data_IF_673060948009
#
_entry.id   IF_673060948009
#
_cell.length_a   1.000
_cell.length_b   1.000
_cell.length_c   1.000
_cell.angle_alpha   90.00
_cell.angle_beta   90.00
_cell.angle_gamma   90.00
#
_symmetry.space_group_name_H-M   'P 1'
#
loop_
_entity.id
_entity.type
_entity.pdbx_description
1 polymer ?
#
# COMPACT_ATOMS: atom_id res chain seq x y z
N UNK A 1 44.45 -0.31 8.60
CA UNK A 1 43.08 -0.31 7.51
C UNK A 1 42.64 0.79 7.87
N UNK A 2 43.04 1.76 7.26
CA UNK A 2 42.07 3.03 7.69
C UNK A 2 40.30 3.24 6.98
N UNK A 3 39.65 2.83 7.64
CA UNK A 3 38.02 3.27 6.97
C UNK A 3 38.38 4.42 5.36
N UNK A 4 38.01 3.84 4.76
CA UNK A 4 37.92 4.24 3.23
C UNK A 4 36.70 5.71 3.50
N UNK A 5 37.14 6.84 3.80
CA UNK A 5 36.70 8.64 4.01
C UNK A 5 36.11 8.68 2.94
N UNK A 6 36.27 7.69 1.33
CA UNK A 6 35.29 8.20 0.16
C UNK A 6 34.05 7.59 0.56
N UNK A 7 33.68 6.64 1.45
CA UNK A 7 32.24 6.67 1.90
C UNK A 7 31.20 7.56 1.94
N UNK A 8 32.18 8.23 3.02
CA UNK A 8 31.76 9.70 3.85
C UNK A 8 31.46 10.60 2.64
N UNK A 9 32.58 10.85 1.47
CA UNK A 9 32.29 11.99 0.78
C UNK A 9 31.33 11.43 -0.16
N UNK A 10 30.50 10.40 -0.44
CA UNK A 10 29.93 10.28 -1.73
C UNK A 10 28.34 10.14 -0.74
N UNK A 11 28.50 10.45 0.59
CA UNK A 11 27.28 10.93 1.15
C UNK A 11 27.02 12.66 0.71
N UNK A 12 27.68 13.10 0.32
CA UNK A 12 27.56 14.68 0.51
C UNK A 12 27.86 15.36 -0.99
N UNK A 13 27.80 14.65 -1.74
CA UNK A 13 27.82 15.35 -3.05
C UNK A 13 26.08 15.76 -3.28
N UNK A 14 25.97 16.17 -4.08
CA UNK A 14 24.69 17.27 -4.35
C UNK A 14 23.26 16.44 -4.14
N UNK A 15 23.55 15.17 -3.84
CA UNK A 15 22.30 14.43 -2.91
C UNK A 15 21.64 14.89 -1.85
N UNK A 16 22.47 15.73 -0.85
CA UNK A 16 22.30 15.54 0.88
C UNK A 16 21.00 17.03 0.59
N UNK A 17 20.40 17.45 -0.07
CA UNK A 17 19.12 18.05 -0.75
C UNK A 17 18.34 17.10 -1.02
N UNK A 18 18.06 15.78 -1.32
CA UNK A 18 17.09 15.18 -1.70
C UNK A 18 17.04 14.23 -0.82
N UNK A 19 17.80 13.59 -0.33
CA UNK A 19 17.98 12.96 1.14
C UNK A 19 17.29 13.48 1.89
N UNK A 20 17.69 14.58 2.06
CA UNK A 20 17.24 15.54 3.40
C UNK A 20 15.21 15.93 2.78
N UNK A 21 15.00 15.91 2.12
CA UNK A 21 13.98 16.12 1.72
C UNK A 21 12.90 14.75 1.83
N UNK A 22 13.39 13.19 1.38
CA UNK A 22 12.99 12.34 1.40
C UNK A 22 12.79 11.91 2.67
N UNK A 23 13.60 12.18 4.06
CA UNK A 23 13.70 12.37 5.48
C UNK A 23 12.39 12.80 5.82
N UNK A 24 12.29 14.25 5.23
CA UNK A 24 11.00 15.36 5.80
C UNK A 24 9.58 14.33 5.16
N UNK A 25 9.65 14.19 3.80
CA UNK A 25 8.52 13.48 3.46
C UNK A 25 8.09 12.15 4.09
N UNK A 26 9.00 11.20 4.27
CA UNK A 26 9.11 10.55 5.66
C UNK A 26 8.29 10.62 6.43
N UNK A 27 8.76 11.55 7.72
CA UNK A 27 8.33 12.02 8.46
C UNK A 27 6.83 12.86 8.72
N UNK A 28 6.67 13.26 7.49
CA UNK A 28 5.25 13.70 6.95
C UNK A 28 4.17 12.47 6.77
N UNK A 29 4.55 11.57 6.22
CA UNK A 29 3.58 10.42 6.82
C UNK A 29 3.55 9.59 7.29
N UNK A 30 4.30 9.88 8.65
CA UNK A 30 4.20 9.09 10.13
C UNK A 30 3.37 10.04 10.55
N UNK A 31 3.39 11.45 10.42
CA UNK A 31 2.15 12.64 10.96
C UNK A 31 1.22 12.36 10.81
N UNK A 32 0.90 11.85 9.06
CA UNK A 32 0.00 12.31 8.54
C UNK A 32 -1.06 10.90 8.89
N UNK A 33 -0.37 9.94 9.33
CA UNK A 33 -0.96 8.24 9.25
C UNK A 33 -1.67 7.97 10.79
N UNK A 34 0.04 8.90 11.96
CA UNK A 34 -0.79 8.65 13.15
C UNK A 34 -2.04 10.00 13.03
N UNK A 35 -1.92 11.27 12.47
CA UNK A 35 -3.55 11.57 12.88
C UNK A 35 -4.40 10.79 12.35
N UNK A 36 -4.35 10.33 11.08
CA UNK A 36 -5.73 9.47 10.56
C UNK A 36 -6.26 8.30 11.16
N UNK A 37 -5.01 7.41 11.86
CA UNK A 37 -5.67 6.30 12.75
C UNK A 37 -4.90 6.45 13.88
N UNK A 38 -5.46 7.70 14.94
CA UNK A 38 -4.60 7.41 16.46
C UNK A 38 -4.92 6.43 17.30
N UNK A 39 -5.88 5.70 17.05
CA UNK A 39 -6.42 4.58 17.86
C UNK A 39 -5.24 3.03 17.51
N UNK A 40 -4.30 3.10 16.74
CA UNK A 40 -3.45 2.25 15.53
C UNK A 40 -2.49 1.62 16.97
N UNK A 41 -2.42 2.64 17.79
CA UNK A 41 -1.15 1.80 19.04
C UNK A 41 -2.00 1.75 20.44
N UNK A 42 -3.39 1.39 20.33
CA UNK A 42 -4.10 0.92 21.22
C UNK A 42 -4.79 -0.50 21.10
N UNK A 43 -5.05 -0.50 19.83
CA UNK A 43 -5.79 -1.67 19.54
C UNK A 43 -4.88 -2.65 17.98
N UNK A 44 -5.62 -4.19 18.34
CA UNK A 44 -4.90 -4.82 16.68
C UNK A 44 -6.30 -4.54 16.07
N UNK A 45 -5.92 -4.67 14.68
CA UNK A 45 -7.03 -4.74 13.89
C UNK A 45 -6.97 -6.06 13.12
N UNK A 46 -7.89 -6.93 12.76
CA UNK A 46 -7.77 -7.79 12.21
C UNK A 46 -6.78 -9.22 12.30
N UNK A 47 -6.19 -9.45 11.22
CA UNK A 47 -5.19 -10.54 11.20
C UNK A 47 -3.91 -9.79 11.59
N UNK A 48 -3.74 -8.93 11.91
CA UNK A 48 -2.44 -8.15 12.94
C UNK A 48 -2.06 -9.14 13.99
N UNK A 49 -3.36 -9.30 14.72
CA UNK A 49 -3.12 -10.44 16.41
C UNK A 49 -2.67 -11.36 15.68
N UNK A 50 -3.30 -11.94 14.70
CA UNK A 50 -2.87 -13.60 13.97
C UNK A 50 -1.35 -13.56 13.70
N UNK A 51 -0.53 -12.99 13.44
CA UNK A 51 1.22 -12.66 13.19
C UNK A 51 1.58 -12.50 14.66
N UNK A 52 1.07 -11.89 15.71
CA UNK A 52 1.47 -11.48 17.18
C UNK A 52 1.87 -12.96 17.77
N UNK A 53 0.04 -13.63 17.61
CA UNK A 53 0.23 -14.57 18.65
C UNK A 53 0.99 -16.27 18.24
N UNK A 54 0.81 -16.19 16.28
CA UNK A 54 1.94 -17.19 15.86
C UNK A 54 3.64 -17.19 16.13
N UNK A 55 3.82 -15.84 16.55
CA UNK A 55 5.67 -15.49 16.62
C UNK A 55 5.49 -15.59 18.20
N UNK A 56 4.65 -15.69 19.21
CA UNK A 56 4.42 -16.08 20.17
C UNK A 56 4.54 -17.46 20.95
N UNK A 57 3.43 -18.15 20.19
CA UNK A 57 3.67 -19.60 20.35
C UNK A 57 4.43 -20.29 19.81
N UNK A 58 5.16 -20.23 18.21
CA UNK A 58 5.87 -21.03 17.79
C UNK A 58 7.24 -20.05 17.21
N UNK A 59 7.66 -18.88 17.84
CA UNK A 59 8.75 -18.29 17.49
C UNK A 59 8.93 -17.66 16.38
N UNK A 60 9.77 -16.61 16.27
CA UNK A 60 10.08 -15.96 14.91
C UNK A 60 10.39 -16.95 13.50
N UNK A 61 11.25 -17.74 13.60
CA UNK A 61 11.13 -18.69 12.03
C UNK A 61 10.54 -19.55 11.69
N UNK A 62 9.56 -20.54 12.92
CA UNK A 62 8.11 -21.08 12.64
C UNK A 62 7.22 -20.41 12.30
N UNK A 63 7.25 -19.21 12.77
CA UNK A 63 5.40 -18.29 12.59
C UNK A 63 6.07 -17.63 11.18
N UNK A 64 7.02 -17.83 10.31
CA UNK A 64 7.53 -17.66 9.39
C UNK A 64 7.65 -18.31 8.17
N UNK A 65 7.07 -19.89 8.50
CA UNK A 65 6.69 -21.05 7.59
C UNK A 65 5.02 -21.10 7.67
N UNK A 66 4.42 -20.63 8.57
CA UNK A 66 2.95 -20.61 8.34
C UNK A 66 2.50 -19.74 7.39
N UNK A 67 1.90 -20.33 6.10
CA UNK A 67 0.83 -19.47 5.15
C UNK A 67 -0.60 -18.78 5.59
N UNK A 68 -0.98 -17.38 5.75
CA UNK A 68 -1.94 -17.02 5.59
C UNK A 68 -2.64 -16.93 4.85
N UNK A 69 -3.96 -16.82 4.23
CA UNK A 69 -4.64 -16.88 3.17
C UNK A 69 -3.96 -17.33 1.60
N UNK A 70 -2.80 -18.29 2.31
CA UNK A 70 -2.17 -19.24 1.19
C UNK A 70 -1.11 -18.74 0.53
N UNK A 71 -0.73 -17.46 0.98
CA UNK A 71 0.66 -16.95 1.23
C UNK A 71 1.46 -16.09 2.42
N UNK A 72 2.43 -15.81 1.64
CA UNK A 72 4.01 -15.91 3.21
C UNK A 72 3.86 -14.86 4.05
N UNK A 73 2.77 -13.52 3.71
CA UNK A 73 2.96 -12.33 4.27
C UNK A 73 4.28 -11.84 5.28
N UNK A 74 5.51 -11.89 4.84
CA UNK A 74 6.74 -11.15 5.28
C UNK A 74 6.48 -10.39 6.23
N UNK A 75 6.32 -9.17 5.93
CA UNK A 75 6.12 -7.98 6.46
C UNK A 75 5.23 -7.90 7.50
N UNK A 76 3.90 -8.48 7.64
CA UNK A 76 3.10 -8.60 8.64
C UNK A 76 3.68 -9.55 9.29
N UNK A 77 4.33 -10.20 9.38
CA UNK A 77 5.08 -11.57 9.96
C UNK A 77 6.30 -11.08 10.99
N UNK A 78 6.97 -10.17 10.38
CA UNK A 78 8.62 -9.52 10.77
C UNK A 78 7.98 -8.25 11.99
N UNK A 79 6.53 -7.84 11.44
CA UNK A 79 5.89 -7.19 12.67
C UNK A 79 5.34 -7.87 13.56
N UNK A 80 5.05 -8.69 13.25
CA UNK A 80 4.40 -9.65 14.45
C UNK A 80 5.82 -9.73 15.63
N UNK A 81 6.50 -10.66 14.62
CA UNK A 81 7.23 -11.15 15.95
C UNK A 81 8.08 -10.36 16.20
N UNK A 82 8.45 -8.82 15.65
CA UNK A 82 9.11 -7.71 16.68
C UNK A 82 8.13 -7.32 17.73
N UNK A 83 6.40 -7.09 17.50
CA UNK A 83 5.93 -6.91 18.63
C UNK A 83 5.90 -8.44 19.57
N UNK A 84 6.06 -9.27 19.30
CA UNK A 84 5.98 -10.56 20.47
C UNK A 84 7.24 -10.23 21.24
N UNK A 85 7.91 -9.86 20.83
CA UNK A 85 9.45 -9.03 21.78
C UNK A 85 8.93 -7.94 23.26
N UNK A 86 7.89 -7.47 23.06
CA UNK A 86 7.51 -6.75 24.02
C UNK A 86 6.72 -7.47 25.08
N UNK A 87 6.33 -6.82 26.61
CA UNK A 87 4.92 -7.21 27.04
C UNK A 87 3.93 -7.31 26.03
N UNK A 88 2.82 -8.30 26.37
CA UNK A 88 1.20 -7.98 25.44
C UNK A 88 0.67 -7.17 25.58
N UNK A 89 0.84 -6.35 26.82
CA UNK A 89 0.19 -4.97 26.82
C UNK A 89 0.42 -3.52 26.01
N UNK A 90 1.62 -4.23 25.73
CA UNK A 90 2.43 -3.26 24.57
C UNK A 90 2.06 -3.54 23.06
N UNK A 91 2.20 -4.85 22.57
CA UNK A 91 2.30 -5.28 21.45
C UNK A 91 1.07 -4.23 20.13
N UNK A 92 0.37 -3.75 20.60
CA UNK A 92 0.07 -3.26 19.81
C UNK A 92 0.78 -1.89 19.18
N UNK A 93 1.25 -0.85 20.31
CA UNK A 93 2.05 0.18 20.01
C UNK A 93 3.05 -0.31 19.84
N UNK A 94 4.02 -1.47 19.58
CA UNK A 94 4.97 -2.22 18.52
C UNK A 94 4.77 -2.24 17.57
N UNK A 95 3.16 -2.66 17.29
CA UNK A 95 2.92 -3.19 15.75
C UNK A 95 2.43 -2.12 15.49
N UNK A 96 1.92 -0.92 15.30
CA UNK A 96 1.49 0.77 15.28
C UNK A 96 3.40 1.37 14.95
N UNK A 97 3.89 1.45 16.01
CA UNK A 97 5.25 1.64 15.52
C UNK A 97 6.28 1.47 14.38
N UNK A 98 5.92 -0.11 14.31
CA UNK A 98 6.61 -0.89 12.86
C UNK A 98 6.01 -0.88 11.51
N UNK A 99 4.75 -0.48 12.01
CA UNK A 99 3.79 0.23 10.67
C UNK A 99 4.37 1.40 10.35
N UNK A 100 4.46 2.13 11.62
CA UNK A 100 4.39 4.00 10.97
C UNK A 100 5.65 4.02 10.00
N UNK A 101 7.19 2.78 10.70
CA UNK A 101 7.89 2.75 9.90
C UNK A 101 8.34 2.30 8.69
N UNK A 102 7.88 1.38 8.20
CA UNK A 102 7.54 1.07 7.11
C UNK A 102 7.08 1.73 6.34
N UNK A 103 5.94 2.34 6.16
CA UNK A 103 5.23 3.73 6.03
C UNK A 103 5.86 4.71 5.19
N UNK A 104 6.93 5.02 6.37
CA UNK A 104 7.73 6.49 6.23
C UNK A 104 8.92 5.75 4.96
N UNK A 105 9.17 4.61 5.27
CA UNK A 105 10.35 3.70 4.37
C UNK A 105 9.52 3.73 2.56
N UNK A 106 8.37 3.39 2.52
CA UNK A 106 7.55 3.55 1.48
C UNK A 106 7.60 4.76 0.76
N UNK A 107 7.23 5.88 1.82
CA UNK A 107 6.96 7.36 1.35
C UNK A 107 8.70 7.61 0.40
N UNK A 108 9.45 7.73 1.66
CA UNK A 108 10.72 7.84 1.64
C UNK A 108 11.40 7.20 -0.23
N UNK A 109 11.38 5.53 -0.16
CA UNK A 109 11.50 5.05 -1.57
C UNK A 109 10.42 5.56 -2.66
N UNK A 110 9.42 5.72 -2.37
CA UNK A 110 8.66 6.20 -3.65
C UNK A 110 9.64 7.87 -4.26
N UNK A 111 9.38 9.28 -2.93
CA UNK A 111 9.99 10.19 -3.53
C UNK A 111 11.19 10.06 -4.23
N UNK A 112 12.22 9.11 -3.85
CA UNK A 112 13.17 9.21 -4.47
C UNK A 112 13.18 8.41 -6.33
N UNK A 113 12.76 7.34 -5.82
CA UNK A 113 12.57 6.72 -7.41
C UNK A 113 11.48 7.62 -8.14
N UNK A 114 10.75 7.99 -7.82
CA UNK A 114 10.42 9.07 -8.72
C UNK A 114 10.93 9.64 -9.72
N UNK A 115 12.34 10.46 -8.97
CA UNK A 115 12.80 11.24 -9.76
C UNK A 115 13.07 11.27 -11.52
N UNK A 116 13.42 10.07 -11.53
CA UNK A 116 13.42 9.86 -12.99
C UNK A 116 12.07 9.95 -14.01
N UNK A 117 10.81 10.63 -13.80
CA UNK A 117 9.89 10.50 -14.01
C UNK A 117 8.92 12.02 -13.84
N UNK A 118 9.16 12.17 -12.45
CA UNK A 118 8.94 13.81 -12.11
C UNK A 118 9.83 14.32 -11.67
N UNK A 119 9.89 15.82 -12.24
CA UNK A 119 11.28 16.47 -11.73
C UNK A 119 10.67 17.62 -10.65
N UNK A 120 9.30 17.88 -11.17
CA UNK A 120 8.77 18.90 -9.56
C UNK A 120 8.56 17.75 -8.21
N UNK A 121 9.18 18.39 -7.47
CA UNK A 121 9.56 17.67 -6.37
C UNK A 121 8.17 18.07 -5.19
N UNK A 122 7.32 18.52 -5.54
CA UNK A 122 5.76 18.43 -5.13
C UNK A 122 5.36 17.56 -5.27
N UNK A 123 5.36 17.32 -6.43
CA UNK A 123 4.10 16.20 -7.45
C UNK A 123 5.05 14.66 -6.71
N UNK A 124 6.48 14.73 -6.99
CA UNK A 124 6.89 13.68 -6.00
C UNK A 124 6.56 13.69 -4.70
N UNK A 125 6.28 14.33 -3.66
CA UNK A 125 6.02 14.56 -2.42
C UNK A 125 4.15 14.00 -2.02
N UNK A 126 3.75 14.59 -3.18
CA UNK A 126 2.52 13.99 -2.87
C UNK A 126 1.67 12.68 -3.42
N UNK A 127 2.84 12.36 -4.37
CA UNK A 127 2.55 10.64 -5.10
C UNK A 127 2.89 9.93 -3.76
N UNK A 128 4.07 9.97 -3.33
CA UNK A 128 4.91 9.45 -1.66
C UNK A 128 3.33 9.42 -0.98
N UNK A 129 3.06 10.48 -0.16
CA UNK A 129 2.21 10.82 0.89
C UNK A 129 1.09 10.02 0.45
N UNK A 130 0.99 10.03 -0.96
CA UNK A 130 -0.51 9.27 -1.45
C UNK A 130 -0.72 8.40 -0.82
N UNK A 131 0.11 7.31 -0.88
CA UNK A 131 -0.35 6.35 -0.24
C UNK A 131 -0.72 5.93 1.44
N UNK A 132 -0.72 7.05 1.63
CA UNK A 132 -1.50 7.49 3.41
C UNK A 132 -2.52 8.38 2.71
N UNK A 133 -2.30 9.01 1.98
CA UNK A 133 -3.45 9.94 2.14
C UNK A 133 -4.64 9.84 0.72
N UNK A 134 -4.67 8.85 0.12
CA UNK A 134 -5.55 7.92 -0.75
C UNK A 134 -6.62 8.08 -0.06
N UNK A 135 -8.10 8.74 -0.17
CA UNK A 135 -9.38 8.30 0.59
C UNK A 135 -9.27 6.39 0.69
N UNK A 136 -9.52 5.92 -0.03
CA UNK A 136 -9.28 4.62 -0.29
C UNK A 136 -8.44 3.74 1.18
N UNK A 137 -7.97 4.22 1.19
CA UNK A 137 -6.75 3.61 2.08
C UNK A 137 -7.09 3.52 3.75
N UNK A 138 -8.01 5.09 4.27
CA UNK A 138 -8.69 5.03 4.94
C UNK A 138 -9.38 4.07 5.41
N UNK A 139 -10.26 3.00 4.90
CA UNK A 139 -11.24 1.85 4.89
C UNK A 139 -10.65 1.05 6.19
N UNK A 140 -9.91 -0.04 5.69
CA UNK A 140 -9.23 -0.91 6.18
C UNK A 140 -7.51 -1.26 6.04
N UNK A 141 -7.30 -0.34 5.36
CA UNK A 141 -5.42 -0.68 4.99
C UNK A 141 -4.39 0.58 5.97
N UNK A 142 -5.62 1.30 6.80
CA UNK A 142 -4.49 2.35 7.22
C UNK A 142 -3.80 1.41 8.23
N UNK A 143 -2.76 1.78 8.77
CA UNK A 143 -2.50 1.00 10.16
C UNK A 143 -2.40 -0.47 10.21
N UNK A 144 -2.64 -0.95 9.61
CA UNK A 144 -2.70 -2.76 8.99
C UNK A 144 -1.66 -2.83 8.53
N UNK A 145 -0.56 -4.06 9.62
CA UNK A 145 -0.08 -4.81 9.02
C UNK A 145 0.23 -5.72 7.65
N UNK A 146 -1.21 -6.71 7.70
CA UNK A 146 -1.11 -7.12 6.84
C UNK A 146 -1.68 -6.19 5.38
N UNK A 147 -2.39 -5.19 5.38
CA UNK A 147 -2.68 -4.41 4.11
C UNK A 147 -1.56 -3.56 3.67
N UNK A 148 -0.18 -3.61 4.66
CA UNK A 148 1.31 -3.08 3.70
C UNK A 148 1.40 -3.16 2.53
N UNK A 149 1.07 -4.53 2.01
CA UNK A 149 1.75 -5.07 0.57
C UNK A 149 1.25 -4.39 -0.21
N UNK A 150 -0.14 -3.73 -0.22
CA UNK A 150 -0.57 -2.92 -1.29
C UNK A 150 0.43 -1.65 -1.44
N UNK A 151 0.72 -0.88 -0.37
CA UNK A 151 1.74 0.11 -0.90
C UNK A 151 2.71 -0.30 -1.60
N UNK A 152 3.60 -1.26 -0.69
CA UNK A 152 4.81 -1.74 -1.13
C UNK A 152 5.02 -2.13 -2.66
N UNK A 153 3.58 -2.66 -3.09
CA UNK A 153 3.17 -2.84 -4.70
C UNK A 153 3.58 -1.59 -5.37
N UNK A 154 2.75 -0.64 -4.95
CA UNK A 154 3.30 0.95 -5.44
C UNK A 154 4.45 1.28 -5.72
N UNK A 155 5.33 0.99 -4.20
CA UNK A 155 6.76 1.30 -4.04
C UNK A 155 7.02 0.69 -5.36
N UNK A 156 6.83 -0.68 -5.36
CA UNK A 156 7.88 -1.36 -6.29
C UNK A 156 7.88 -1.30 -7.70
N UNK A 157 6.41 -1.02 -8.20
CA UNK A 157 6.10 -0.01 -9.34
C UNK A 157 6.62 0.93 -9.92
N UNK A 158 7.20 1.92 -8.69
CA UNK A 158 7.62 3.25 -8.54
C UNK A 158 9.13 3.19 -8.94
N UNK A 159 9.88 1.99 -8.20
CA UNK A 159 11.27 1.42 -8.48
C UNK A 159 11.85 0.96 -9.79
N UNK A 160 10.74 0.07 -9.78
CA UNK A 160 11.38 -0.89 -11.36
C UNK A 160 10.88 0.42 -12.32
N UNK A 161 10.29 1.06 -12.27
CA UNK A 161 10.26 2.47 -14.03
C UNK A 161 11.09 3.04 -13.30
N UNK A 162 11.77 3.37 -11.90
CA UNK A 162 13.31 4.33 -11.90
C UNK A 162 14.60 4.47 -12.38
N UNK A 163 15.27 5.37 -12.35
CA UNK A 163 16.95 4.76 -12.60
C UNK A 163 17.51 5.19 -11.09
N UNK A 164 18.65 4.09 -11.08
CA UNK A 164 19.10 4.10 -9.68
C UNK A 164 20.37 4.72 -10.26
N UNK A 165 20.85 5.65 -9.46
CA UNK A 165 22.04 6.60 -9.65
C UNK A 165 22.89 5.86 -8.39
N UNK A 166 22.55 6.02 -7.51
CA UNK A 166 23.86 5.28 -6.10
C UNK A 166 23.98 4.40 -5.57
N UNK A 167 24.67 3.54 -5.19
CA UNK A 167 24.37 2.15 -4.66
C UNK A 167 23.83 1.93 -3.45
N UNK A 168 23.20 3.01 -2.99
CA UNK A 168 23.10 3.03 -1.74
C UNK A 168 20.73 2.35 -2.27
N UNK A 169 20.72 3.62 -3.07
CA UNK A 169 19.50 3.41 -3.70
C UNK A 169 19.15 1.80 -4.04
N UNK A 170 20.17 1.16 -4.96
CA UNK A 170 20.59 0.11 -6.04
C UNK A 170 19.87 -1.06 -4.91
N UNK A 171 20.51 -0.87 -3.33
CA UNK A 171 20.02 -1.97 -2.41
C UNK A 171 18.98 -1.67 -1.54
N UNK A 172 18.76 -0.21 -1.77
CA UNK A 172 17.75 0.17 -1.00
C UNK A 172 16.13 -0.25 -1.90
N UNK A 173 16.12 -0.25 -2.93
CA UNK A 173 15.46 -0.85 -4.04
C UNK A 173 15.31 -2.10 -4.03
N UNK A 174 16.36 -2.86 -4.03
CA UNK A 174 16.61 -4.59 -3.98
C UNK A 174 16.00 -5.22 -3.24
N UNK A 175 16.17 -4.60 -2.00
CA UNK A 175 15.56 -4.64 -1.01
C UNK A 175 14.05 -4.50 -0.92
N UNK A 176 13.53 -3.44 -1.43
CA UNK A 176 12.17 -3.31 -0.95
C UNK A 176 11.55 -4.30 -1.99
N UNK A 177 11.61 -4.47 -3.14
CA UNK A 177 11.30 -5.79 -4.23
C UNK A 177 11.09 -6.82 -3.85
N UNK A 178 12.41 -7.25 -2.87
CA UNK A 178 12.42 -9.00 -2.15
C UNK A 178 11.65 -9.11 -0.95
N UNK A 179 11.06 -8.04 -0.80
CA UNK A 179 10.88 -7.44 0.92
C UNK A 179 8.97 -7.57 0.26
N UNK A 180 8.68 -6.99 -1.16
CA UNK A 180 7.49 -7.14 -1.48
C UNK A 180 6.77 -8.22 -2.39
N UNK A 181 8.09 -8.69 -3.10
CA UNK A 181 7.85 -10.30 -3.60
C UNK A 181 7.63 -11.09 -2.29
N UNK A 182 8.02 -11.09 -1.48
CA UNK A 182 7.99 -12.39 -0.33
C UNK A 182 6.63 -11.92 0.58
N UNK A 183 6.22 -10.77 0.41
CA UNK A 183 4.69 -10.12 1.32
C UNK A 183 3.88 -10.94 0.45
N UNK A 184 3.41 -10.55 -0.92
CA UNK A 184 2.66 -10.84 -1.87
C UNK A 184 3.19 -11.63 -3.57
N UNK A 185 2.15 -12.89 -3.77
CA UNK A 185 2.09 -12.56 -5.21
C UNK A 185 1.10 -11.99 -5.83
N UNK A 186 0.72 -10.59 -5.36
CA UNK A 186 0.15 -9.13 -6.28
C UNK A 186 1.35 -8.35 -7.21
N UNK A 187 2.70 -8.74 -6.61
CA UNK A 187 3.67 -8.38 -7.28
C UNK A 187 3.78 -8.96 -8.92
N UNK A 188 3.42 -9.98 -8.92
CA UNK A 188 3.39 -10.53 -10.57
C UNK A 188 3.07 -9.71 -11.61
N UNK A 189 2.26 -8.80 -11.37
CA UNK A 189 1.13 -8.04 -11.63
C UNK A 189 2.42 -7.27 -12.99
N UNK A 190 3.13 -6.73 -12.04
CA UNK A 190 4.99 -6.07 -12.35
C UNK A 190 5.90 -6.35 -13.47
N UNK A 191 5.18 -8.18 -13.75
CA UNK A 191 6.34 -8.54 -14.81
C UNK A 191 6.18 -8.27 -16.20
N UNK A 192 5.60 -7.59 -16.36
CA UNK A 192 5.88 -6.74 -17.93
C UNK A 192 6.51 -5.33 -17.21
N UNK A 193 6.12 -4.65 -16.44
CA UNK A 193 7.58 -3.64 -16.09
C UNK A 193 9.07 -3.86 -15.66
N UNK A 194 8.79 -5.00 -14.90
CA UNK A 194 10.30 -5.99 -14.80
C UNK A 194 10.93 -6.44 -15.64
N UNK A 195 10.11 -6.83 -16.61
CA UNK A 195 11.18 -7.24 -18.37
C UNK A 195 11.05 -5.90 -19.17
N UNK A 196 10.56 -5.14 -19.18
CA UNK A 196 10.99 -3.54 -19.80
C UNK A 196 12.36 -3.04 -19.01
N UNK A 197 11.99 -3.20 -17.77
CA UNK A 197 13.56 -2.78 -16.98
C UNK A 197 14.88 -3.73 -17.58
N UNK A 198 14.60 -4.78 -17.59
CA UNK A 198 15.76 -5.96 -17.41
C UNK A 198 16.37 -5.70 -19.00
N UNK A 199 15.31 -5.40 -19.95
CA UNK A 199 15.68 -4.95 -21.41
C UNK A 199 16.33 -3.57 -21.73
N UNK A 200 16.18 -2.53 -20.81
CA UNK A 200 16.49 -1.03 -20.91
C UNK A 200 17.71 -1.16 -19.99
N UNK A 201 17.91 -1.71 -19.09
CA UNK A 201 19.40 -2.10 -18.45
C UNK A 201 20.48 -2.65 -18.97
N UNK A 202 19.88 -3.73 -20.05
CA UNK A 202 20.98 -4.28 -21.19
C UNK A 202 21.23 -3.45 -22.27
N UNK A 203 20.46 -2.74 -22.71
CA UNK A 203 20.76 -1.58 -23.65
C UNK A 203 21.66 -0.34 -23.12
N UNK A 204 21.47 -0.25 -22.29
CA UNK A 204 22.46 1.20 -21.51
C UNK A 204 23.59 0.77 -22.00
N UNK A 205 24.61 2.21 -22.38
CA UNK A 205 25.89 1.92 -22.54
C UNK A 205 26.94 1.21 -21.12
N UNK A 206 25.86 1.82 -19.81
CA UNK A 206 26.48 1.61 -18.83
C UNK A 206 26.23 0.52 -17.89
N UNK A 207 27.54 -0.54 -18.19
CA UNK A 207 27.38 -1.65 -17.95
C UNK A 207 26.42 -2.74 -17.68
N UNK A 208 27.20 -3.91 -18.38
CA UNK A 208 26.82 -5.68 -18.57
C UNK A 208 25.78 -5.83 -17.42
N UNK A 209 25.89 -4.97 -16.43
CA UNK A 209 25.47 -5.49 -14.74
C UNK A 209 24.06 -5.65 -14.60
N UNK A 210 24.18 -6.89 -14.92
CA UNK A 210 22.65 -7.33 -14.55
C UNK A 210 21.89 -6.58 -13.17
N UNK A 211 20.57 -5.97 -13.88
CA UNK A 211 19.49 -4.83 -12.82
C UNK A 211 19.23 -5.68 -11.41
N UNK A 212 20.04 -5.66 -10.52
CA UNK A 212 20.38 -5.71 -8.94
C UNK A 212 18.88 -5.99 -8.54
N UNK A 213 18.00 -4.66 -8.94
CA UNK A 213 16.30 -4.72 -8.89
C UNK A 213 15.75 -6.18 -9.14
N UNK A 214 15.67 -6.12 -10.35
CA UNK A 214 15.07 -7.00 -11.47
C UNK A 214 15.46 -8.55 -10.60
N UNK A 215 16.56 -9.17 -10.32
CA UNK A 215 17.10 -9.50 -9.60
C UNK A 215 16.50 -9.71 -8.37
N UNK A 216 16.19 -8.80 -7.41
CA UNK A 216 15.84 -8.78 -6.58
C UNK A 216 14.05 -9.13 -6.45
N UNK A 217 13.29 -8.68 -6.94
CA UNK A 217 12.33 -8.80 -8.24
C UNK A 217 11.78 -10.30 -7.75
N UNK A 218 12.52 -10.87 -9.06
CA UNK A 218 12.63 -12.37 -9.11
C UNK A 218 12.90 -13.16 -7.86
N UNK A 219 14.05 -13.06 -7.17
CA UNK A 219 13.98 -13.47 -5.71
C UNK A 219 12.72 -13.43 -4.80
N UNK A 220 12.25 -12.48 -4.26
CA UNK A 220 11.21 -12.23 -3.83
C UNK A 220 9.93 -13.08 -4.63
N UNK A 221 9.73 -13.31 -5.72
CA UNK A 221 8.98 -14.24 -5.96
C UNK A 221 8.99 -15.29 -6.06
N UNK A 222 10.34 -15.85 -6.24
CA UNK A 222 10.62 -17.13 -6.36
C UNK A 222 10.84 -17.90 -4.75
N UNK A 223 11.18 -17.07 -3.83
CA UNK A 223 10.90 -17.19 -2.59
C UNK A 223 9.29 -17.45 -1.88
N UNK A 224 8.25 -16.47 -2.47
CA UNK A 224 7.15 -16.60 -2.32
C UNK A 224 6.42 -17.83 -2.85
N UNK A 225 6.59 -18.33 -4.01
CA UNK A 225 6.38 -19.75 -4.93
C UNK A 225 6.54 -20.93 -4.41
N UNK A 226 8.14 -20.56 -3.95
CA UNK A 226 8.74 -21.91 -3.17
C UNK A 226 8.10 -21.67 -2.01
N UNK A 227 7.92 -21.12 -1.26
CA UNK A 227 7.47 -21.39 0.21
C UNK A 227 5.65 -21.58 0.06
N UNK A 228 4.79 -20.67 -1.15
CA UNK A 228 3.77 -21.47 -1.11
C UNK A 228 3.66 -23.02 -1.82
N UNK A 229 4.39 -23.64 -2.64
CA UNK A 229 4.44 -24.91 -2.61
C UNK A 229 4.79 -25.69 -1.63
N UNK A 230 5.69 -24.99 -1.30
CA UNK A 230 6.65 -26.35 0.39
C UNK A 230 5.78 -26.05 1.40
N UNK A 231 4.70 -25.41 1.36
CA UNK A 231 3.71 -24.77 2.98
C UNK A 231 2.41 -24.52 2.09
N UNK A 232 1.75 -24.26 1.34
CA UNK A 232 0.49 -23.87 0.95
C UNK A 232 -0.33 -24.81 0.87
N UNK A 233 -0.13 -26.43 1.07
CA UNK A 233 -1.23 -27.71 1.08
C UNK A 233 -2.55 -27.53 2.39
N UNK A 234 -2.27 -26.68 3.09
CA UNK A 234 -3.42 -26.46 4.33
C UNK A 234 -4.16 -25.20 4.04
N UNK A 235 -4.12 -24.58 3.27
CA UNK A 235 -4.88 -22.62 3.19
C UNK A 235 -5.71 -22.84 1.73
N UNK A 236 -6.48 -23.36 0.96
CA UNK A 236 -6.95 -23.42 -0.35
C UNK A 236 -7.92 -22.80 -0.12
N UNK A 237 -7.95 -21.52 0.12
CA UNK A 237 -8.97 -20.43 0.00
C UNK A 237 -8.77 -19.49 -1.26
N UNK A 238 -7.47 -19.60 -2.67
CA UNK A 238 -8.14 -18.78 -3.84
C UNK A 238 -9.01 -19.16 -3.96
N UNK A 239 -10.08 -18.21 -3.96
CA UNK A 239 -11.47 -18.00 -4.54
C UNK A 239 -12.28 -17.63 -3.15
N UNK A 240 -13.07 -16.69 -3.36
CA UNK A 240 -14.27 -16.58 -2.32
C UNK A 240 -15.19 -17.47 -2.40
N UNK A 241 -16.10 -17.19 -1.32
CA UNK A 241 -16.84 -17.97 -1.13
C UNK A 241 -17.75 -19.00 -2.48
N UNK A 242 -18.19 -20.37 -2.63
CA UNK A 242 -18.57 -20.69 -3.70
C UNK A 242 -20.31 -19.81 -3.75
N UNK A 243 -20.63 -19.82 -4.50
CA UNK A 243 -22.45 -19.22 -4.60
C UNK A 243 -22.24 -17.26 -4.73
N UNK A 244 -21.46 -16.47 -4.77
CA UNK A 244 -21.27 -15.30 -4.76
C UNK A 244 -21.26 -15.28 -6.77
N UNK A 245 -23.00 -14.98 -7.02
CA UNK A 245 -22.57 -14.51 -8.52
C UNK A 245 -22.28 -13.14 -8.43
N UNK A 246 -20.72 -13.33 -9.64
CA UNK A 246 -19.92 -12.66 -10.08
C UNK A 246 -20.71 -11.74 -11.05
N UNK A 247 -21.01 -10.97 -11.12
CA UNK A 247 -21.14 -9.90 -12.32
C UNK A 247 -20.47 -9.07 -12.45
N UNK A 248 -19.43 -9.38 -13.68
CA UNK A 248 -18.55 -8.02 -14.30
C UNK A 248 -18.80 -6.79 -14.26
N UNK A 249 -20.29 -6.92 -14.78
CA UNK A 249 -20.45 -5.40 -14.44
C UNK A 249 -20.72 -4.74 -13.24
N UNK A 250 -21.18 -5.10 -12.48
CA UNK A 250 -21.37 -5.07 -10.95
C UNK A 250 -19.78 -4.44 -10.67
N UNK A 251 -18.69 -5.49 -10.78
CA UNK A 251 -17.17 -5.64 -10.58
C UNK A 251 -16.60 -4.65 -10.94
N UNK A 252 -16.96 -4.14 -12.28
CA UNK A 252 -15.90 -2.98 -13.24
C UNK A 252 -16.85 -1.38 -12.53
N UNK A 253 -18.16 -1.26 -12.52
CA UNK A 253 -18.80 -0.35 -11.86
C UNK A 253 -18.11 -0.40 -10.23
N UNK A 254 -18.19 -1.05 -9.34
CA UNK A 254 -17.33 -0.95 -8.04
C UNK A 254 -15.89 -0.59 -8.03
N UNK A 255 -15.15 -0.86 -9.07
CA UNK A 255 -14.23 -0.28 -9.78
C UNK A 255 -13.68 1.04 -9.97
N UNK A 256 -15.08 1.69 -10.84
CA UNK A 256 -14.70 2.75 -10.98
C UNK A 256 -14.87 3.59 -10.18
N UNK A 257 -16.14 3.24 -9.28
CA UNK A 257 -16.67 4.08 -8.29
C UNK A 257 -15.66 4.21 -7.11
N UNK A 258 -15.06 3.19 -6.56
CA UNK A 258 -13.18 2.86 -5.87
C UNK A 258 -12.53 3.83 -6.20
N UNK A 259 -11.94 3.20 -7.11
CA UNK A 259 -10.94 4.28 -8.06
C UNK A 259 -11.06 5.94 -7.98
N UNK A 260 -11.97 6.01 -9.15
CA UNK A 260 -12.43 7.34 -9.73
C UNK A 260 -13.01 8.05 -8.74
N UNK A 261 -14.41 7.33 -8.33
CA UNK A 261 -15.03 8.17 -7.54
C UNK A 261 -14.39 8.46 -5.79
N UNK A 262 -14.55 7.59 -5.41
CA UNK A 262 -13.62 7.70 -4.00
C UNK A 262 -12.42 8.64 -3.65
N UNK A 263 -11.73 8.21 -4.55
CA UNK A 263 -10.26 9.12 -4.29
C UNK A 263 -10.31 10.43 -4.84
N UNK A 264 -10.98 10.88 -6.25
CA UNK A 264 -10.77 12.05 -7.06
C UNK A 264 -11.84 12.70 -7.31
N UNK A 265 -13.14 12.17 -6.41
CA UNK A 265 -14.28 13.26 -6.71
C UNK A 265 -14.78 13.67 -5.37
N UNK A 266 -14.47 15.16 -4.79
CA UNK A 266 -14.88 15.85 -3.78
C UNK A 266 -16.40 15.23 -3.42
N UNK A 267 -16.05 14.70 -1.61
CA UNK A 267 -18.00 14.27 -1.34
C UNK A 267 -18.42 13.09 -1.76
N UNK A 268 -18.04 12.66 -2.70
CA UNK A 268 -18.21 11.03 -3.18
C UNK A 268 -18.50 9.84 -1.84
N UNK A 269 -19.97 10.07 -2.28
CA UNK A 269 -20.46 8.57 -0.61
C UNK A 269 -19.73 7.56 -1.04
N UNK A 270 -19.27 6.79 0.31
CA UNK A 270 -19.01 5.69 0.76
C UNK A 270 -20.26 4.67 0.40
N UNK A 271 -19.95 3.56 -0.35
CA UNK A 271 -20.87 2.92 -0.89
C UNK A 271 -20.78 1.30 -0.13
N UNK A 272 -21.23 0.89 0.77
CA UNK A 272 -21.16 -0.69 0.92
C UNK A 272 -21.43 -1.41 0.01
N UNK A 273 -21.12 -2.48 0.10
CA UNK A 273 -21.44 -3.66 -0.96
C UNK A 273 -23.00 -4.41 -0.60
N UNK A 274 -23.60 -4.01 0.53
CA UNK A 274 -24.93 -4.32 0.62
C UNK A 274 -25.90 -3.02 -0.29
N UNK A 275 -25.30 -2.29 -0.44
CA UNK A 275 -26.44 -0.90 -1.09
C UNK A 275 -26.64 -1.26 -2.67
N UNK A 276 -25.70 -2.27 -3.15
CA UNK A 276 -25.64 -2.82 -4.50
C UNK A 276 -26.81 -3.85 -4.58
N UNK A 277 -26.92 -4.33 -3.24
CA UNK A 277 -28.04 -5.95 -3.21
C UNK A 277 -29.68 -5.00 -3.60
N UNK A 278 -30.09 -4.09 -3.20
CA UNK A 278 -31.08 -4.00 -3.02
C UNK A 278 -31.68 -2.90 -4.85
N UNK A 279 -30.55 -3.73 -5.93
CA UNK A 279 -31.16 -3.04 -7.26
C UNK A 279 -30.72 -1.90 -7.76
N UNK A 280 -30.97 -1.53 -9.02
CA UNK A 280 -30.94 -0.32 -9.38
C UNK A 280 -31.73 0.79 -8.97
N UNK A 281 -31.08 1.65 -8.60
CA UNK A 281 -31.85 2.80 -7.63
C UNK A 281 -31.38 3.71 -8.78
N UNK A 282 -32.04 5.16 -8.73
CA UNK A 282 -31.67 6.28 -9.58
C UNK A 282 -30.55 7.15 -9.22
N UNK A 283 -30.09 6.98 -7.77
CA UNK A 283 -28.95 7.36 -7.31
C UNK A 283 -28.04 6.54 -8.20
N UNK A 284 -27.72 5.39 -8.21
CA UNK A 284 -27.15 4.76 -9.08
C UNK A 284 -26.67 4.89 -10.32
N UNK A 285 -27.65 5.05 -11.06
CA UNK A 285 -27.52 5.63 -12.54
C UNK A 285 -26.98 7.16 -12.51
N UNK A 286 -27.00 8.06 -11.44
CA UNK A 286 -26.84 9.47 -11.58
C UNK A 286 -25.05 9.45 -11.29
N UNK A 287 -24.58 8.55 -10.72
CA UNK A 287 -23.30 8.09 -10.36
C UNK A 287 -23.04 7.18 -11.23
N UNK A 288 -23.33 5.96 -12.03
CA UNK A 288 -22.52 5.71 -13.21
C UNK A 288 -22.78 6.61 -14.09
N UNK A 289 -23.50 7.54 -14.67
CA UNK A 289 -23.07 8.89 -15.39
C UNK A 289 -22.21 9.61 -15.03
N UNK A 290 -22.13 10.52 -14.08
CA UNK A 290 -21.35 11.16 -13.49
C UNK A 290 -19.26 9.95 -13.49
N UNK A 291 -19.80 9.23 -12.98
CA UNK A 291 -18.34 8.30 -13.59
C UNK A 291 -17.90 8.33 -14.76
N UNK A 292 -18.75 7.68 -15.31
CA UNK A 292 -18.64 7.82 -17.06
C UNK A 292 -17.94 8.97 -17.59
N UNK A 293 -18.69 10.06 -17.64
CA UNK A 293 -18.27 11.14 -17.79
C UNK A 293 -17.38 11.89 -17.26
N UNK A 294 -16.52 11.70 -16.07
CA UNK A 294 -15.37 12.04 -15.52
C UNK A 294 -14.41 11.26 -16.00
N UNK A 295 -14.61 9.83 -16.03
CA UNK A 295 -13.36 8.71 -16.67
C UNK A 295 -13.27 9.13 -17.87
N UNK A 296 -14.13 9.57 -18.87
CA UNK A 296 -13.85 9.93 -20.10
C UNK A 296 -13.22 11.50 -20.42
N UNK A 297 -13.28 12.36 -19.36
CA UNK A 297 -12.60 13.24 -19.16
C UNK A 297 -10.90 12.79 -18.99
N UNK A 298 -10.59 12.46 -17.84
CA UNK A 298 -9.51 12.14 -17.89
C UNK A 298 -9.13 10.77 -19.02
N UNK A 299 -9.96 10.32 -20.06
CA UNK A 299 -9.26 9.47 -20.66
C UNK A 299 -8.34 10.56 -22.12
N UNK A 300 -9.37 11.32 -22.39
CA UNK A 300 -9.04 12.26 -23.01
C UNK A 300 -7.86 13.15 -22.89
N UNK A 301 -7.74 13.70 -21.37
CA UNK A 301 -6.32 14.21 -21.05
C UNK A 301 -5.17 13.66 -21.12
N UNK A 302 -5.36 12.32 -20.89
CA UNK A 302 -4.46 10.99 -20.98
C UNK A 302 -3.83 11.12 -22.31
N UNK A 303 -4.79 10.53 -23.25
CA UNK A 303 -4.94 10.87 -24.77
C UNK A 303 -3.81 11.92 -25.19
N UNK A 304 -4.51 13.17 -24.82
CA UNK A 304 -4.21 14.25 -25.37
C UNK A 304 -2.40 14.45 -24.39
N UNK A 305 -2.29 14.49 -23.52
CA UNK A 305 -0.77 14.48 -22.71
C UNK A 305 0.03 13.72 -23.62
N UNK A 306 -0.26 12.07 -23.88
CA UNK A 306 0.54 11.30 -24.45
C UNK A 306 1.31 11.88 -25.87
N UNK A 307 -0.19 12.38 -26.94
CA UNK A 307 0.44 13.08 -28.08
C UNK A 307 1.20 14.20 -27.69
N UNK A 308 1.18 15.28 -26.61
CA UNK A 308 2.22 16.11 -26.75
C UNK A 308 3.34 15.45 -26.22
N UNK A 309 3.44 14.79 -25.58
CA UNK A 309 5.13 14.16 -24.62
C UNK A 309 5.44 13.68 -26.01
N UNK A 310 4.58 12.43 -26.90
CA UNK A 310 5.35 12.24 -28.11
C UNK A 310 6.02 13.52 -29.31
N UNK A 311 5.11 14.79 -29.17
CA UNK A 311 5.76 15.27 -29.65
C UNK A 311 6.74 16.69 -29.37
N UNK A 312 7.26 16.21 -28.13
CA UNK A 312 7.91 17.15 -26.79
C UNK A 312 9.27 16.26 -27.15
N UNK A 313 9.01 14.99 -27.47
CA UNK A 313 10.25 13.39 -27.32
C UNK A 313 10.22 13.08 -25.31
N UNK A 314 9.45 13.67 -25.06
CA UNK A 314 9.47 13.25 -23.46
C UNK A 314 9.08 11.43 -23.29
N UNK A 315 10.12 10.83 -23.85
CA UNK A 315 9.62 9.57 -23.95
C UNK A 315 9.24 9.06 -22.88
N UNK A 316 10.22 8.90 -21.60
CA UNK A 316 10.05 8.58 -20.48
C UNK A 316 8.63 8.45 -20.04
N UNK A 317 8.01 9.96 -20.05
CA UNK A 317 6.88 10.53 -19.48
C UNK A 317 5.83 9.50 -19.75
N UNK A 318 5.77 9.73 -20.83
CA UNK A 318 4.64 9.14 -22.17
C UNK A 318 4.90 7.65 -21.80
N UNK A 319 5.94 6.93 -21.45
CA UNK A 319 5.51 5.46 -21.27
C UNK A 319 5.43 5.39 -19.59
N UNK A 320 5.80 6.11 -19.00
CA UNK A 320 5.11 5.91 -17.41
C UNK A 320 3.84 6.26 -17.49
N UNK A 321 3.19 7.20 -18.23
CA UNK A 321 1.61 7.38 -18.22
C UNK A 321 0.76 6.15 -18.49
N UNK A 322 1.40 5.18 -19.55
CA UNK A 322 0.79 4.28 -20.41
C UNK A 322 1.32 2.91 -19.41
N UNK A 323 2.14 2.71 -18.81
CA UNK A 323 2.18 1.95 -18.29
C UNK A 323 1.88 1.80 -17.13
N UNK A 324 1.90 3.03 -15.77
CA UNK A 324 1.01 2.58 -14.80
C UNK A 324 -0.22 2.68 -14.87
N UNK A 325 -0.66 3.42 -16.00
CA UNK A 325 -2.45 3.07 -16.59
C UNK A 325 -3.03 1.64 -16.51
N UNK A 326 -2.30 0.96 -17.34
CA UNK A 326 -1.93 -0.21 -18.31
C UNK A 326 -2.17 -1.47 -17.11
N UNK A 327 -1.16 -1.28 -16.45
CA UNK A 327 -0.60 -1.89 -14.93
C UNK A 327 -1.51 -1.85 -14.35
N UNK A 328 -1.65 -0.64 -13.79
CA UNK A 328 -3.89 -0.09 -12.59
C UNK A 328 -4.58 -0.96 -13.54
N UNK A 329 -5.10 -0.85 -15.20
CA UNK A 329 -6.22 -1.89 -14.85
C UNK A 329 -5.81 -3.07 -15.27
N UNK A 330 -5.24 -3.27 -15.37
CA UNK A 330 -4.27 -5.15 -15.60
C UNK A 330 -4.63 -5.71 -14.46
N UNK A 331 -3.96 -5.08 -13.22
CA UNK A 331 -4.14 -5.58 -11.90
C UNK A 331 -5.86 -5.80 -11.19
N UNK A 332 -6.44 -4.67 -11.70
CA UNK A 332 -7.53 -4.48 -11.39
C UNK A 332 -8.83 -5.63 -12.05
N UNK A 333 -8.20 -6.03 -13.26
CA UNK A 333 -9.48 -6.67 -14.05
C UNK A 333 -9.11 -7.87 -13.41
N UNK A 334 -7.34 -8.64 -13.11
CA UNK A 334 -6.95 -9.36 -12.24
C UNK A 334 -7.80 -9.82 -11.04
N UNK A 335 -7.81 -8.77 -10.12
CA UNK A 335 -8.54 -9.21 -8.76
C UNK A 335 -9.75 -9.19 -9.21
N UNK A 336 -10.60 -8.35 -10.00
CA UNK A 336 -12.07 -8.58 -10.12
C UNK A 336 -12.30 -10.10 -10.83
N UNK A 337 -11.77 -10.66 -11.51
CA UNK A 337 -12.30 -11.85 -11.77
C UNK A 337 -11.80 -12.74 -11.16
N UNK A 338 -10.19 -12.80 -9.98
CA UNK A 338 -10.28 -13.94 -8.75
C UNK A 338 -10.94 -13.28 -7.62
N UNK A 339 -11.23 -12.56 -6.98
CA UNK A 339 -11.46 -11.44 -5.50
C UNK A 339 -12.78 -11.24 -5.59
N UNK A 340 -13.31 -10.92 -4.27
CA UNK A 340 -14.44 -9.92 -4.17
C UNK A 340 -13.76 -8.25 -4.42
N UNK A 341 -14.61 -7.67 -4.97
CA UNK A 341 -14.27 -6.11 -5.35
C UNK A 341 -14.30 -5.32 -3.82
N UNK A 342 -13.18 -5.61 -3.08
CA UNK A 342 -12.91 -4.93 -1.38
C UNK A 342 -12.65 -3.82 -1.52
N UNK A 343 -12.53 -2.50 -0.52
CA UNK A 343 -12.21 -1.64 -0.84
C UNK A 343 -10.41 -1.40 -1.31
N UNK A 344 -9.94 -2.31 -0.40
CA UNK A 344 -8.43 -2.69 -0.39
C UNK A 344 -7.40 -2.74 -1.54
N UNK A 345 -8.80 -3.58 -2.62
CA UNK A 345 -7.99 -3.72 -4.01
C UNK A 345 -7.91 -2.60 -4.57
N UNK A 346 -8.73 -1.60 -4.65
CA UNK A 346 -8.77 -0.36 -5.46
C UNK A 346 -7.60 1.11 -5.16
N UNK A 347 -6.57 0.41 -3.95
CA UNK A 347 -5.69 1.44 -3.40
C UNK A 347 -4.78 1.40 -4.73
N UNK A 348 -4.13 0.81 -5.19
CA UNK A 348 -2.58 0.31 -6.43
C UNK A 348 -3.65 1.29 -7.82
N UNK A 349 -4.44 0.57 -7.80
CA UNK A 349 -4.79 1.15 -9.11
C UNK A 349 -5.39 2.79 -8.90
N UNK A 350 -5.72 3.41 -7.90
CA UNK A 350 -5.61 4.68 -7.50
C UNK A 350 -4.48 5.20 -7.34
N UNK A 351 -3.31 4.63 -7.23
CA UNK A 351 -1.85 5.35 -6.99
C UNK A 351 -1.81 5.22 -8.58
N UNK A 352 -1.62 4.31 -9.17
CA UNK A 352 -1.52 4.17 -10.91
C UNK A 352 -2.34 5.57 -11.15
N UNK A 353 -3.73 5.67 -11.62
CA UNK A 353 -4.39 6.67 -11.96
C UNK A 353 -3.72 8.15 -11.23
N UNK A 354 -3.52 8.54 -10.18
CA UNK A 354 -2.35 9.50 -9.41
C UNK A 354 -1.57 9.70 -9.99
N UNK A 355 -0.69 8.67 -10.39
CA UNK A 355 0.80 8.76 -10.59
C UNK A 355 0.76 9.28 -12.22
N UNK A 356 -0.09 8.66 -12.84
CA UNK A 356 -0.13 9.05 -14.51
C UNK A 356 -1.04 10.98 -14.33
N UNK A 357 -1.65 11.41 -13.67
CA UNK A 357 -2.35 12.40 -13.76
C UNK A 357 -1.03 13.07 -13.21
N UNK A 358 0.13 13.09 -12.02
CA UNK A 358 0.87 13.61 -11.91
C UNK A 358 2.16 13.89 -12.87
N UNK A 359 2.33 12.96 -13.63
CA UNK A 359 2.55 12.96 -14.46
C UNK A 359 2.65 13.63 -15.60
N UNK A 360 1.54 13.39 -16.32
CA UNK A 360 0.83 14.04 -17.78
C UNK A 360 0.55 16.02 -17.15
N UNK A 361 0.64 15.94 -16.18
CA UNK A 361 0.25 17.53 -15.74
C UNK A 361 2.28 18.13 -16.00
N UNK A 362 2.70 17.48 -15.45
CA UNK A 362 4.47 17.38 -15.66
C UNK A 362 4.48 17.98 -17.59
N UNK A 363 3.79 16.91 -17.53
CA UNK A 363 4.21 16.99 -19.38
C UNK A 363 3.58 18.41 -19.89
N UNK A 364 2.55 18.65 -19.73
CA UNK A 364 2.43 19.72 -20.01
C UNK A 364 2.76 21.37 -19.27
N UNK A 365 3.50 21.01 -18.29
CA UNK A 365 3.87 22.00 -17.61
C UNK A 365 5.68 22.59 -17.55
N UNK A 366 6.27 21.30 -18.15
CA UNK A 366 7.35 21.35 -18.26
C UNK A 366 8.54 22.51 -18.82
N UNK A 367 9.67 22.79 -18.98
CA UNK A 367 10.62 23.82 -19.60
C UNK A 367 10.29 24.36 -20.58
N UNK A 368 10.17 25.42 -21.21
CA UNK A 368 9.84 25.84 -22.27
C UNK A 368 8.32 25.67 -23.10
N UNK A 369 7.60 25.20 -21.97
CA UNK A 369 6.01 25.14 -22.48
C UNK A 369 5.00 26.29 -22.37
N UNK A 370 6.01 27.82 -21.55
CA UNK A 370 5.14 28.61 -20.91
C UNK A 370 3.59 28.88 -22.41
N UNK A 371 4.17 28.93 -23.82
CA UNK A 371 2.78 29.52 -24.78
C UNK A 371 1.40 28.12 -24.44
N UNK A 372 1.73 27.06 -24.25
CA UNK A 372 1.50 26.05 -23.57
C UNK A 372 0.08 25.99 -22.31
N UNK A 373 0.33 26.62 -21.69
CA UNK A 373 0.37 26.66 -20.33
C UNK A 373 -0.52 27.73 -19.95
N UNK A 374 -0.44 28.73 -20.58
CA UNK A 374 -1.22 30.05 -20.74
C UNK A 374 -2.46 29.76 -21.47
N UNK A 375 -2.83 28.35 -22.40
CA UNK A 375 -4.12 28.16 -22.57
C UNK A 375 -4.68 27.06 -21.62
N UNK A 376 -4.04 26.85 -21.11
CA UNK A 376 -4.59 26.00 -20.00
C UNK A 376 -4.66 26.06 -18.52
N UNK A 377 -5.39 26.96 -18.33
CA UNK A 377 -5.46 27.04 -16.09
C UNK A 377 -6.17 26.01 -15.65
N UNK A 378 -6.79 25.06 -16.81
CA UNK A 378 -7.28 24.00 -16.15
C UNK A 378 -6.43 23.07 -15.92
N UNK A 379 -5.52 22.66 -15.97
CA UNK A 379 -4.12 22.04 -15.75
C UNK A 379 -3.83 21.85 -13.96
N UNK A 380 -3.87 23.03 -13.67
CA UNK A 380 -3.66 23.84 -12.33
C UNK A 380 -5.15 23.07 -11.41
N UNK A 381 -6.50 22.83 -12.04
CA UNK A 381 -7.16 22.12 -11.65
C UNK A 381 -6.82 20.87 -10.97
N UNK A 382 -6.18 19.94 -12.29
CA UNK A 382 -6.24 18.70 -11.60
C UNK A 382 -5.61 18.66 -10.11
N UNK A 383 -3.87 18.96 -9.59
CA UNK A 383 -3.76 18.76 -8.10
C UNK A 383 -4.59 19.77 -7.38
N UNK A 384 -4.94 20.36 -8.00
CA UNK A 384 -6.31 21.02 -6.88
C UNK A 384 -7.60 19.94 -6.49
N UNK A 385 -8.34 19.58 -7.33
CA UNK A 385 -9.07 18.27 -7.35
C UNK A 385 -8.94 17.28 -6.42
N UNK A 386 -7.80 16.71 -6.81
CA UNK A 386 -6.76 15.72 -6.09
C UNK A 386 -6.25 16.12 -4.32
N UNK A 387 -6.34 17.19 -4.00
CA UNK A 387 -6.04 17.66 -2.79
C UNK A 387 -7.52 17.81 -2.25
N UNK A 388 -8.32 18.44 -2.92
CA UNK A 388 -9.28 18.85 -2.43
C UNK A 388 -10.46 17.31 -2.10
N UNK A 389 -10.47 16.47 -3.09
CA UNK A 389 -10.97 14.97 -2.86
C UNK A 389 -10.21 14.46 -1.79
N UNK A 390 -8.72 14.04 -1.28
CA UNK A 390 -8.07 13.93 -0.19
C UNK A 390 -8.53 14.85 0.78
N UNK A 391 -8.70 15.90 0.96
CA UNK A 391 -9.43 16.70 2.22
C UNK A 391 -10.45 16.39 2.34
N UNK A 392 -11.45 16.15 1.34
CA UNK A 392 -12.91 15.93 1.57
C UNK A 392 -13.40 14.54 1.97
N UNK A 393 -12.28 13.88 1.98
CA UNK A 393 -12.50 12.14 2.62
C UNK A 393 -11.52 11.92 4.13
N UNK A 394 -10.84 13.14 4.65
CA UNK A 394 -9.95 13.22 5.97
C UNK A 394 -10.73 12.46 6.80
N UNK A 395 -11.18 11.59 7.18
CA UNK A 395 -11.43 11.14 8.09
C UNK A 395 -10.80 10.46 8.94
N UNK A 396 -10.53 10.49 10.14
CA UNK A 396 -10.13 9.16 11.17
C UNK A 396 -10.32 8.20 10.97
N UNK A 397 -10.04 7.14 11.28
CA UNK A 397 -10.50 5.37 10.56
C UNK A 397 -11.59 5.54 12.18
N UNK A 398 -13.13 5.40 12.20
CA UNK A 398 -13.89 5.48 12.76
C UNK A 398 -14.17 3.59 13.10
N UNK A 399 -13.68 3.08 11.89
CA UNK A 399 -13.56 1.57 12.09
C UNK A 399 -12.16 0.55 13.23
N UNK A 400 -11.63 1.72 13.75
CA UNK A 400 -11.16 1.25 14.70
C UNK A 400 -11.57 1.89 15.76
N UNK A 401 -11.93 2.65 15.94
CA UNK A 401 -12.56 3.43 17.06
C UNK A 401 -14.08 2.81 17.86
N UNK A 402 -14.53 1.68 16.80
CA UNK A 402 -15.76 0.66 17.38
C UNK A 402 -15.14 -0.70 17.95
N UNK A 403 -14.54 -0.29 19.49
CA UNK A 403 -14.39 -2.11 19.93
C UNK A 403 -13.63 -1.41 21.50
N UNK A 404 -13.38 -2.59 21.77
CA UNK A 404 -12.70 -2.58 23.28
C UNK A 404 -10.96 -2.47 22.62
N UNK A 405 -10.49 -1.42 23.75
CA UNK A 405 -8.98 -1.18 23.88
C UNK A 405 -8.41 -2.16 24.32
N UNK A 406 -7.12 -2.83 23.49
CA UNK A 406 -6.71 -4.22 24.01
C UNK A 406 -6.45 -4.36 25.01
N UNK A 407 -6.19 -3.33 26.35
CA UNK A 407 -5.77 -3.36 27.21
C UNK A 407 -7.31 -4.44 28.49
N UNK A 408 -8.49 -3.29 27.64
CA UNK A 408 -9.42 -3.98 28.10
C UNK A 408 -10.25 -5.17 27.55
N UNK A 409 -9.92 -5.43 26.79
CA UNK A 409 -9.85 -6.85 26.05
C UNK A 409 -8.79 -8.40 26.81
N UNK A 410 -7.91 -7.72 27.26
CA UNK A 410 -6.64 -8.54 27.94
C UNK A 410 -7.75 -8.56 29.42
N UNK A 411 -7.82 -7.54 29.90
CA UNK A 411 -8.49 -7.96 31.10
C UNK A 411 -10.21 -8.69 31.02
N UNK A 412 -11.01 -8.69 30.24
CA UNK A 412 -11.92 -9.48 30.12
C UNK A 412 -11.58 -10.89 29.95
N UNK A 413 -10.69 -10.92 29.20
CA UNK A 413 -10.16 -12.48 28.63
C UNK A 413 -9.20 -13.03 30.07
N UNK A 414 -8.43 -12.30 31.00
CA UNK A 414 -7.86 -12.68 32.51
C UNK A 414 -9.08 -13.29 32.90
N UNK A 415 -9.98 -12.44 33.28
CA UNK A 415 -11.30 -13.07 34.07
C UNK A 415 -11.84 -14.22 33.40
N UNK A 416 -11.99 -14.38 32.39
CA UNK A 416 -12.85 -15.46 31.92
C UNK A 416 -11.40 -16.53 32.07
N UNK A 417 -10.35 -16.70 32.39
CA UNK A 417 -9.66 -17.77 32.86
C UNK A 417 -9.58 -17.95 34.15
N UNK A 418 -9.70 -17.04 34.75
CA UNK A 418 -10.31 -17.31 36.35
C UNK A 418 -11.70 -17.66 36.74
N UNK A 419 -12.49 -17.24 36.23
CA UNK A 419 -13.80 -17.97 35.99
C UNK A 419 -13.85 -19.59 35.55
N UNK A 420 -13.32 -19.49 34.72
CA UNK A 420 -13.35 -21.05 34.15
C UNK A 420 -12.01 -22.05 34.22
N UNK A 421 -11.26 -21.57 34.69
CA UNK A 421 -9.93 -22.32 35.03
C UNK A 421 -9.29 -22.72 33.46
N UNK A 422 -9.84 -22.33 32.39
CA UNK A 422 -9.25 -22.67 30.87
C UNK A 422 -7.75 -22.34 30.66
N UNK A 423 -6.92 -23.17 29.98
CA UNK A 423 -6.24 -23.23 29.67
C UNK A 423 -6.13 -22.02 28.83
N UNK A 424 -7.05 -21.38 27.53
CA UNK A 424 -6.96 -20.78 26.68
C UNK A 424 -7.77 -19.07 26.94
N UNK A 425 -8.19 -18.49 26.45
CA UNK A 425 -9.11 -17.86 26.30
C UNK A 425 -9.26 -16.41 25.02
N UNK A 426 -10.30 -16.11 24.69
CA UNK A 426 -10.57 -15.08 23.55
C UNK A 426 -10.84 -13.40 24.12
N UNK A 427 -9.15 -13.11 23.39
CA UNK A 427 -9.35 -11.88 23.07
C UNK A 427 -9.91 -11.16 22.55
N UNK A 428 -11.10 -10.49 22.39
CA UNK A 428 -11.53 -9.62 21.36
C UNK A 428 -10.47 -8.80 20.69
N UNK A 429 -10.93 -8.35 19.82
CA UNK A 429 -10.02 -7.40 18.86
C UNK A 429 -11.10 -6.42 17.55
N UNK A 430 -10.48 -5.62 17.03
CA UNK A 430 -11.26 -4.81 16.01
C UNK A 430 -10.71 -5.08 14.69
N UNK A 431 -12.28 -5.89 13.82
CA UNK A 431 -13.78 -4.97 14.04
C UNK A 431 -14.54 -5.93 14.60
N UNK A 432 -15.19 -5.77 15.78
CA UNK A 432 -16.14 -6.73 16.63
C UNK A 432 -17.42 -7.22 15.98
N UNK A 433 -17.61 -6.56 14.84
CA UNK A 433 -18.71 -7.16 14.18
C UNK A 433 -19.04 -8.22 12.85
N UNK A 434 -17.38 -8.52 13.23
CA UNK A 434 -16.92 -9.72 11.81
C UNK A 434 -16.36 -10.86 13.73
N UNK A 435 -16.58 -10.63 14.77
CA UNK A 435 -15.99 -11.96 15.51
C UNK A 435 -14.83 -11.77 15.58
N UNK A 436 -13.97 -11.05 15.18
CA UNK A 436 -12.67 -10.98 15.15
C UNK A 436 -12.28 -11.14 16.86
N UNK A 437 -11.08 -12.52 17.18
CA UNK A 437 -10.39 -12.46 18.21
C UNK A 437 -9.48 -13.40 18.64
N UNK A 438 -8.75 -13.27 19.06
CA UNK A 438 -7.15 -13.81 19.08
C UNK A 438 -7.45 -15.02 20.34
N UNK A 439 -7.13 -16.17 20.10
CA UNK A 439 -6.55 -16.98 21.47
C UNK A 439 -5.26 -17.00 21.95
N UNK A 440 -4.83 -16.66 23.50
CA UNK A 440 -4.02 -16.60 24.07
C UNK A 440 -4.10 -17.24 25.35
N UNK A 441 -2.94 -17.71 26.08
CA UNK A 441 -2.78 -18.59 26.80
C UNK A 441 -3.13 -17.89 28.26
N UNK A 442 -3.83 -18.65 29.08
CA UNK A 442 -4.53 -18.22 30.12
C UNK A 442 -3.36 -17.78 30.78
N UNK A 443 -2.43 -18.63 31.33
CA UNK A 443 -0.92 -18.21 32.56
C UNK A 443 -0.64 -16.98 31.32
N UNK A 444 -0.37 -16.85 30.26
CA UNK A 444 0.36 -15.38 29.78
C UNK A 444 -0.64 -14.08 29.86
N UNK A 445 -1.98 -14.27 30.07
CA UNK A 445 -2.77 -14.02 30.23
C UNK A 445 -2.69 -13.00 31.86
N UNK A 446 -3.07 -13.74 32.62
CA UNK A 446 -2.76 -13.81 34.10
C UNK A 446 -1.95 -13.33 34.66
N UNK A 447 -0.27 -13.23 33.96
CA UNK A 447 1.13 -12.72 34.50
C UNK A 447 1.00 -11.12 33.50
N UNK A 448 0.31 -10.72 32.24
CA UNK A 448 0.17 -9.61 31.41
C UNK A 448 -0.35 -8.71 32.38
N UNK A 449 -1.56 -9.29 32.87
CA UNK A 449 -2.28 -8.33 33.99
C UNK A 449 -2.35 -8.31 35.32
N UNK A 450 -1.83 -9.55 35.86
CA UNK A 450 -1.73 -9.24 37.25
C UNK A 450 -0.35 -8.31 37.72
N UNK A 451 0.87 -7.57 36.48
CA UNK A 451 1.65 -7.05 36.70
C UNK A 451 0.76 -5.19 37.14
N UNK A 452 -0.06 -4.78 36.08
CA UNK A 452 -1.02 -4.13 35.97
C UNK A 452 -2.23 -4.23 37.57
N UNK A 453 -1.80 -3.26 38.43
CA UNK A 453 -2.86 -2.91 39.83
C UNK A 453 -3.54 -1.66 38.67
N UNK A 454 -4.97 -1.91 39.05
CA UNK A 454 -5.80 -0.68 38.31
C UNK A 454 -5.65 0.53 38.81
#
# INVERSE_FOLDING_TARGET
>A
MRPDLNLLKAFRGSDGSESSQALLVGGLGIVLLWARAPFATSNFYAEDATFLTAARSSGLFESLKEPVAGYFHFIPRLIGAGSAQVPLTRAPLMTGLLVLFVVAWVNMTIYLASNHTLSNRWYRALLALSVTLLPIVGFESISNSTNLHFILVCASLVVLMGAQETPWRRLNDSMLVIVTGLSTPLVLVLLPVAGYRWWRDRRGEVSQTISLVVVGWALGIAGQLGLMVSFGQGSRRWGGEPGVERSLVKTLFLLFERVLGYNFLPFWPRISAEDYSHGVTSDLVIRAVVLTAFGGLLAVFFLRSVRVGLRCKETIQVLSVVVFLSVGIGYWLFLATMFSAEPRYAIFPAFCVLYALLTSVEIYTGPGRKKEWEKWPKVLLVPLVVVVGFASHWTPSEIRSDGPTWSAGLHVAAEDCRIREAITAKVPIIPTYADWNVELDCEELLSAVGGVQP
#
